data_IF_436201056916
#
_entry.id   IF_436201056916
#
_cell.length_a   1.000
_cell.length_b   1.000
_cell.length_c   1.000
_cell.angle_alpha   90.00
_cell.angle_beta   90.00
_cell.angle_gamma   90.00
#
_symmetry.space_group_name_H-M   'P 1'
#
loop_
_entity.id
_entity.type
_entity.pdbx_description
1 polymer ?
#
# COMPACT_ATOMS: atom_id res chain seq x y z
N UNK A 1 -5.43 -12.43 -9.02
CA UNK A 1 -5.43 -11.50 -8.12
C UNK A 1 -6.51 -10.95 -8.28
N UNK A 2 -7.60 -10.30 -7.40
CA UNK A 2 -8.82 -9.20 -7.90
C UNK A 2 -8.81 -7.70 -6.99
N UNK A 3 -8.39 -6.97 -7.90
CA UNK A 3 -7.95 -5.35 -6.94
C UNK A 3 -9.64 -5.19 -6.46
N UNK A 4 -9.70 -5.16 -5.42
CA UNK A 4 -10.62 -4.23 -4.39
C UNK A 4 -10.73 -3.18 -4.12
N UNK A 5 -9.25 -2.27 -3.77
CA UNK A 5 -9.46 -0.74 -3.79
C UNK A 5 -8.28 -0.30 -4.17
N UNK A 6 -8.08 0.67 -4.42
CA UNK A 6 -6.95 1.60 -4.78
C UNK A 6 -6.99 2.87 -4.46
N UNK A 7 -6.20 3.42 -3.38
CA UNK A 7 -6.17 5.07 -2.77
C UNK A 7 -4.64 5.64 -3.10
N UNK A 8 -4.49 6.32 -3.56
CA UNK A 8 -3.24 7.69 -4.49
C UNK A 8 -3.32 8.49 -3.32
N UNK A 9 -2.19 9.26 -3.07
CA UNK A 9 -1.76 10.44 -2.75
C UNK A 9 -0.25 10.76 -3.18
N UNK A 10 -0.24 12.29 -3.08
CA UNK A 10 1.28 13.07 -3.73
C UNK A 10 2.01 12.81 -2.07
N UNK A 11 3.01 12.59 -2.13
CA UNK A 11 3.84 12.99 -1.13
C UNK A 11 4.86 14.33 -1.68
N UNK A 12 4.65 15.57 -1.14
CA UNK A 12 5.28 16.95 -1.59
C UNK A 12 7.23 16.84 -1.22
N UNK A 13 7.73 15.65 -1.92
CA UNK A 13 9.18 15.36 -1.74
C UNK A 13 9.86 14.77 -2.79
N UNK A 14 11.04 14.75 -3.19
CA UNK A 14 11.92 13.93 -4.32
C UNK A 14 11.38 12.97 -4.23
N UNK A 15 11.32 12.38 -5.70
CA UNK A 15 10.82 10.46 -5.65
C UNK A 15 11.53 9.93 -4.39
N UNK A 16 13.23 10.27 -4.99
CA UNK A 16 14.38 9.22 -4.60
C UNK A 16 14.23 9.50 -3.20
N UNK A 17 14.06 10.70 -2.32
CA UNK A 17 13.92 10.72 -1.04
C UNK A 17 13.17 10.29 -0.86
N UNK A 18 11.96 9.94 -0.99
CA UNK A 18 10.91 9.38 -0.37
C UNK A 18 10.97 8.03 -1.11
N UNK A 19 11.69 7.64 -1.82
CA UNK A 19 11.71 5.96 -1.77
C UNK A 19 13.03 5.18 -0.99
N UNK A 20 13.66 6.20 -0.40
CA UNK A 20 14.74 5.69 0.43
C UNK A 20 14.15 5.73 1.76
N UNK A 21 13.40 6.85 2.41
CA UNK A 21 12.57 6.68 3.73
C UNK A 21 11.60 5.32 3.69
N UNK A 22 10.66 5.54 2.85
CA UNK A 22 10.01 4.14 2.39
C UNK A 22 10.76 2.59 2.78
N UNK A 23 11.89 2.39 1.98
CA UNK A 23 12.22 1.33 1.85
C UNK A 23 13.31 1.42 3.35
N UNK A 24 13.53 2.63 4.11
CA UNK A 24 14.35 2.33 5.55
C UNK A 24 13.64 1.79 6.32
N UNK A 25 13.01 1.66 6.32
CA UNK A 25 11.35 1.11 7.32
C UNK A 25 10.80 -0.13 6.61
N UNK A 26 10.87 -0.70 5.32
CA UNK A 26 10.19 -1.20 4.86
C UNK A 26 11.09 -2.97 5.39
N UNK A 27 12.40 -3.10 5.83
CA UNK A 27 13.04 -4.37 5.71
C UNK A 27 13.34 -4.76 4.57
N UNK A 28 13.45 -6.34 5.36
CA UNK A 28 13.43 -7.19 3.83
C UNK A 28 12.40 -8.28 3.63
N UNK A 29 12.35 -9.13 2.74
CA UNK A 29 11.57 -9.66 1.96
C UNK A 29 10.93 -10.76 3.15
N UNK A 30 10.18 -11.53 3.25
CA UNK A 30 9.83 -12.08 3.99
C UNK A 30 8.42 -13.32 3.43
N UNK A 31 8.01 -14.45 4.39
CA UNK A 31 7.24 -14.95 4.09
C UNK A 31 5.19 -14.31 3.69
N UNK A 32 5.21 -12.86 4.30
CA UNK A 32 4.16 -12.36 4.20
C UNK A 32 4.48 -10.65 3.91
N UNK A 33 5.68 -10.70 3.03
CA UNK A 33 5.95 -9.19 2.50
C UNK A 33 7.66 -9.69 1.57
N UNK A 34 6.94 -8.62 0.65
CA UNK A 34 8.21 -8.42 -0.66
C UNK A 34 8.55 -6.93 -0.43
N UNK A 35 9.81 -7.55 -0.97
CA UNK A 35 10.01 -5.70 -0.74
C UNK A 35 11.06 -5.53 -1.52
N UNK A 36 10.44 -4.88 -3.44
CA UNK A 36 11.11 -4.60 -4.40
C UNK A 36 11.48 -3.04 -4.92
N UNK A 37 12.86 -2.89 -4.01
CA UNK A 37 13.65 -1.79 -4.27
C UNK A 37 13.79 -1.34 -6.04
N UNK A 38 14.18 -2.04 -6.98
CA UNK A 38 14.08 -1.87 -7.83
C UNK A 38 13.14 -1.36 -8.57
N UNK A 39 11.70 -1.84 -8.28
CA UNK A 39 10.26 -1.85 -8.64
C UNK A 39 9.95 -0.17 -8.30
N UNK A 40 10.32 -0.11 -6.97
CA UNK A 40 9.59 0.92 -5.56
C UNK A 40 8.60 0.28 -5.35
N UNK A 41 8.60 -1.21 -5.25
CA UNK A 41 7.09 -1.57 -4.35
C UNK A 41 7.51 -2.31 -3.09
N UNK A 42 6.46 -2.41 -1.91
CA UNK A 42 5.91 -3.38 -0.95
C UNK A 42 4.90 -3.98 -1.15
N UNK A 43 5.10 -4.88 -1.09
CA UNK A 43 3.97 -5.82 -1.30
C UNK A 43 4.07 -6.70 0.56
N UNK A 44 2.58 -6.53 1.14
CA UNK A 44 2.61 -7.52 1.92
C UNK A 44 1.04 -8.39 2.33
N UNK A 45 1.08 -9.56 2.49
CA UNK A 45 0.09 -10.12 2.32
C UNK A 45 -0.26 -10.77 3.87
N UNK A 46 -1.64 -11.29 4.11
CA UNK A 46 -2.12 -11.93 5.11
C UNK A 46 -2.14 -13.90 4.69
N UNK A 47 -2.42 -14.50 5.94
CA UNK A 47 -2.59 -16.39 5.02
C UNK A 47 -3.00 -16.44 4.42
N UNK A 48 -4.72 -15.95 3.63
CA UNK A 48 -5.87 -16.27 3.17
C UNK A 48 -6.46 -15.45 2.10
N UNK A 49 -6.17 -14.18 2.38
CA UNK A 49 -7.52 -13.17 1.17
C UNK A 49 -6.69 -12.22 1.14
N UNK A 50 -5.90 -11.61 1.99
CA UNK A 50 -5.62 -10.13 1.85
C UNK A 50 -4.04 -10.18 1.22
N UNK A 51 -3.94 -9.18 0.10
CA UNK A 51 -2.58 -8.67 -0.47
C UNK A 51 -2.68 -7.26 -0.19
N UNK A 52 -1.94 -6.03 0.02
CA UNK A 52 -1.59 -4.62 0.20
C UNK A 52 -0.15 -4.69 -0.66
N UNK A 53 -0.22 -3.99 -1.55
CA UNK A 53 0.78 -3.35 -2.19
C UNK A 53 1.10 -1.58 -2.47
N UNK A 54 1.92 -0.97 -1.81
CA UNK A 54 2.62 0.29 -1.91
C UNK A 54 3.31 0.41 -2.80
N UNK A 55 3.53 1.45 -3.88
CA UNK A 55 3.63 1.87 -4.47
C UNK A 55 4.24 3.41 -5.38
N UNK A 56 5.80 3.70 -5.78
CA UNK A 56 5.93 4.88 -5.45
C UNK A 56 5.69 5.35 -6.80
N UNK A 57 5.94 6.12 -7.16
CA UNK A 57 5.92 6.75 -9.35
C UNK A 57 6.22 7.93 -9.01
N UNK A 58 6.98 8.49 -10.01
CA UNK A 58 7.10 10.22 -10.72
C UNK A 58 5.63 11.07 -10.61
N UNK A 59 5.68 12.19 -9.80
CA UNK A 59 4.91 13.18 -9.61
C UNK A 59 5.40 14.50 -9.92
N UNK A 60 5.01 15.47 -11.19
CA UNK A 60 5.45 16.52 -11.34
C UNK A 60 5.48 17.73 -9.69
N UNK A 61 4.78 17.23 -8.64
CA UNK A 61 4.82 17.79 -7.36
C UNK A 61 5.60 16.91 -6.45
N UNK A 62 6.31 15.65 -6.53
CA UNK A 62 7.04 15.04 -5.85
C UNK A 62 6.74 13.41 -6.54
N UNK A 63 6.37 12.80 -5.22
CA UNK A 63 6.17 11.25 -5.50
C UNK A 63 4.81 11.17 -5.62
N UNK A 64 3.69 10.15 -6.09
CA UNK A 64 2.70 9.41 -6.08
C UNK A 64 2.77 8.11 -5.78
N UNK A 65 2.60 8.13 -3.87
CA UNK A 65 2.50 6.99 -3.84
C UNK A 65 1.17 6.19 -3.76
N UNK A 66 0.86 5.21 -4.45
CA UNK A 66 -0.22 3.93 -4.31
C UNK A 66 -0.53 2.93 -3.78
N UNK A 67 -1.03 3.09 -2.96
CA UNK A 67 -1.49 1.72 -2.11
C UNK A 67 -2.93 1.25 -2.80
N UNK A 68 -3.05 0.00 -3.16
CA UNK A 68 -3.62 -1.14 -3.71
C UNK A 68 -3.85 -2.48 -2.29
N UNK A 69 -5.24 -2.74 -2.47
CA UNK A 69 -5.61 -3.84 -1.66
C UNK A 69 -6.14 -5.12 -2.79
N UNK A 70 -5.90 -5.94 -3.00
CA UNK A 70 -6.02 -7.56 -3.49
C UNK A 70 -6.37 -8.20 -2.54
N UNK A 71 -7.81 -9.07 -3.12
CA UNK A 71 -8.18 -10.73 -3.01
C UNK A 71 -7.47 -11.45 -3.55
N UNK A 72 -6.66 -12.60 -2.83
CA UNK A 72 -6.20 -13.02 -3.13
C UNK A 72 -6.24 -14.54 -3.16
N UNK A 73 -7.49 -14.56 -2.38
CA UNK A 73 -8.17 -15.93 -2.12
C UNK A 73 -8.46 -16.69 -3.04
N UNK A 74 -8.05 -17.90 -3.09
CA UNK A 74 -8.47 -19.11 -4.24
C UNK A 74 -9.69 -19.68 -4.74
N UNK A 75 -10.00 -19.77 -3.52
CA UNK A 75 -11.68 -20.32 -3.01
C UNK A 75 -12.29 -19.67 -1.94
N UNK A 76 -13.29 -19.37 -2.19
CA UNK A 76 -14.30 -18.77 -1.40
C UNK A 76 -13.66 -17.33 -1.33
N UNK A 77 -13.84 -17.04 -2.31
CA UNK A 77 -13.56 -15.38 -2.71
C UNK A 77 -14.56 -14.67 -2.54
N UNK A 78 -15.62 -14.84 -2.05
CA UNK A 78 -16.67 -14.17 -1.49
C UNK A 78 -16.79 -14.05 0.57
N UNK A 79 -15.65 -14.74 0.87
CA UNK A 79 -15.87 -15.03 2.78
C UNK A 79 -15.20 -13.97 2.61
N UNK A 80 -14.35 -13.03 2.45
CA UNK A 80 -13.62 -11.85 2.96
C UNK A 80 -14.49 -10.33 2.76
N UNK A 81 -15.63 -10.52 2.11
CA UNK A 81 -16.47 -9.78 1.88
C UNK A 81 -17.65 -9.39 2.90
N UNK A 82 -17.83 -10.75 3.60
CA UNK A 82 -18.63 -11.16 4.78
C UNK A 82 -18.15 -10.62 6.25
N UNK A 83 -16.79 -11.46 6.09
CA UNK A 83 -15.62 -11.24 7.52
C UNK A 83 -15.51 -9.81 7.73
N UNK A 84 -15.39 -8.42 6.78
CA UNK A 84 -15.38 -7.38 6.66
C UNK A 84 -16.25 -6.64 6.56
N UNK A 85 -17.46 -6.85 6.81
CA UNK A 85 -18.65 -6.46 7.18
C UNK A 85 -18.82 -5.65 5.60
N UNK A 86 -18.79 -6.29 4.12
CA UNK A 86 -18.93 -6.12 3.24
C UNK A 86 -17.67 -4.89 2.84
N UNK A 87 -16.75 -4.61 4.10
CA UNK A 87 -15.78 -3.63 3.34
C UNK A 87 -16.78 -1.99 3.68
N UNK A 88 -17.34 -1.83 4.30
CA UNK A 88 -18.31 -0.62 4.46
C UNK A 88 -17.35 0.45 5.55
N UNK A 89 -17.16 1.23 4.34
CA UNK A 89 -16.30 2.47 5.68
C UNK A 89 -14.89 1.66 5.16
N UNK A 90 -14.33 0.53 4.85
CA UNK A 90 -13.76 0.36 4.39
C UNK A 90 -12.24 1.61 3.17
N UNK A 91 -12.61 2.31 2.16
CA UNK A 91 -12.47 2.74 1.64
C UNK A 91 -11.87 4.39 2.84
N UNK A 92 -12.55 4.94 3.23
CA UNK A 92 -12.50 6.12 3.57
C UNK A 92 -11.32 5.77 4.95
N UNK A 93 -11.20 4.75 5.46
CA UNK A 93 -10.18 4.38 6.61
C UNK A 93 -8.80 4.03 5.94
N UNK A 94 -8.64 3.34 4.48
CA UNK A 94 -7.94 3.59 3.59
C UNK A 94 -7.06 4.70 3.67
N UNK A 95 -8.12 5.77 3.17
CA UNK A 95 -7.62 6.74 2.49
C UNK A 95 -7.35 8.00 3.87
N UNK A 96 -7.71 7.77 4.94
CA UNK A 96 -7.21 8.46 6.03
C UNK A 96 -5.51 7.48 6.67
N UNK A 97 -5.44 6.30 6.33
CA UNK A 97 -4.43 5.76 6.80
C UNK A 97 -3.07 5.97 5.73
N UNK A 98 -3.75 6.22 4.61
CA UNK A 98 -2.51 7.20 3.57
C UNK A 98 -2.03 8.19 3.67
N UNK A 99 -3.28 8.88 4.04
CA UNK A 99 -2.86 10.82 4.51
C UNK A 99 -2.07 10.63 5.67
N UNK A 100 -2.58 9.81 6.72
CA UNK A 100 -1.00 9.52 8.03
C UNK A 100 -0.13 9.50 7.26
N UNK A 101 0.24 8.40 6.29
CA UNK A 101 1.58 7.64 5.63
C UNK A 101 1.93 9.02 4.89
N UNK A 102 1.51 9.53 4.23
CA UNK A 102 2.15 10.99 3.59
C UNK A 102 2.24 11.59 4.43
N UNK A 103 1.71 12.18 5.31
CA UNK A 103 2.41 13.16 6.32
C UNK A 103 3.52 12.77 7.33
N UNK A 104 3.98 11.41 7.71
CA UNK A 104 5.03 10.65 8.24
C UNK A 104 6.29 10.85 7.22
N UNK A 105 6.10 10.51 5.88
CA UNK A 105 7.01 10.63 4.53
C UNK A 105 7.18 11.81 4.77
N UNK A 106 6.69 12.73 4.31
CA UNK A 106 7.00 14.72 4.79
C UNK A 106 7.48 15.42 5.51
N UNK A 107 7.31 14.60 7.02
CA UNK A 107 7.63 15.29 8.11
C UNK A 107 8.84 14.46 8.90
N UNK A 108 9.99 13.36 7.84
CA UNK A 108 11.11 13.21 7.62
C UNK A 108 12.06 13.79 7.05
N UNK A 109 11.49 14.98 6.03
CA UNK A 109 12.19 15.89 5.48
C UNK A 109 13.66 16.82 6.51
#
# INVERSE_FOLDING_TARGET
MRLLFEVSGVVRAPLEDVRERMFADAGESGPHRLVDRARGVIAYWGDWWYRGEDSLHPHPEGALLVHRVHNIAKQGNWAPYLANKLFIGYRARLEEGLRQRIAELEAQT
#
